data_IF_727297946882
#
_entry.id   IF_727297946882
#
_cell.length_a   1.000
_cell.length_b   1.000
_cell.length_c   1.000
_cell.angle_alpha   90.00
_cell.angle_beta   90.00
_cell.angle_gamma   90.00
#
_symmetry.space_group_name_H-M   'P 1'
#
loop_
_entity.id
_entity.type
_entity.pdbx_description
1 polymer ?
#
# COMPACT_ATOMS: atom_id res chain seq x y z
N UNK A 1 1.82 -0.79 -14.90
CA UNK A 1 0.92 -0.98 -13.80
C UNK A 1 1.21 -2.64 -13.76
N UNK A 2 2.29 -3.15 -12.68
CA UNK A 2 2.37 -2.59 -11.34
C UNK A 2 4.01 -2.84 -11.34
N UNK A 3 5.09 -2.63 -12.20
CA UNK A 3 6.12 -2.77 -12.40
C UNK A 3 7.05 -1.86 -11.44
N UNK A 4 6.35 -0.76 -11.12
CA UNK A 4 6.74 -0.13 -10.31
C UNK A 4 6.66 -0.45 -8.37
N UNK A 5 5.54 -0.97 -7.85
CA UNK A 5 5.46 -1.95 -6.71
C UNK A 5 6.48 -2.69 -6.63
N UNK A 6 6.61 -3.52 -7.98
CA UNK A 6 7.15 -4.62 -7.74
C UNK A 6 8.49 -4.47 -7.37
N UNK A 7 9.16 -3.07 -8.28
CA UNK A 7 10.77 -2.93 -7.88
C UNK A 7 11.01 -2.43 -6.74
N UNK A 8 9.56 -1.40 -6.39
CA UNK A 8 9.89 -1.26 -4.74
C UNK A 8 10.33 -1.84 -3.69
N UNK A 9 8.98 -3.23 -3.83
CA UNK A 9 9.21 -4.34 -3.44
C UNK A 9 10.40 -5.58 -3.14
N UNK A 10 11.25 -5.48 -4.27
CA UNK A 10 12.17 -5.79 -3.91
C UNK A 10 13.25 -5.45 -3.63
N UNK A 11 13.64 -3.29 -3.91
CA UNK A 11 14.71 -2.57 -2.96
C UNK A 11 14.49 -2.68 -1.64
N UNK A 12 12.78 -2.77 -1.26
CA UNK A 12 13.06 -2.74 0.41
C UNK A 12 13.29 -4.29 1.35
N UNK A 13 12.93 -5.28 -0.12
CA UNK A 13 13.28 -6.90 0.79
C UNK A 13 14.78 -6.63 0.67
N UNK A 14 15.75 -6.08 -0.31
CA UNK A 14 17.04 -5.80 -0.19
C UNK A 14 17.33 -5.55 1.39
N UNK A 15 16.98 -3.92 1.17
CA UNK A 15 17.17 -2.66 2.98
C UNK A 15 16.92 -4.18 3.82
N UNK A 16 15.98 -4.64 3.94
CA UNK A 16 15.73 -5.82 5.41
C UNK A 16 16.17 -6.69 5.41
N UNK A 17 17.44 -7.27 4.29
CA UNK A 17 18.46 -8.18 4.61
C UNK A 17 19.48 -7.66 5.94
N UNK A 18 19.97 -6.33 5.86
CA UNK A 18 20.75 -5.76 6.82
C UNK A 18 20.37 -5.23 7.81
N UNK A 19 18.86 -5.52 8.36
CA UNK A 19 17.90 -5.30 9.35
C UNK A 19 17.30 -5.96 10.23
N UNK A 20 17.00 -6.13 11.46
CA UNK A 20 16.75 -7.08 12.44
C UNK A 20 15.23 -6.67 13.18
N UNK A 21 14.51 -6.63 12.42
CA UNK A 21 12.87 -6.70 12.76
C UNK A 21 12.74 -7.56 13.97
N UNK A 22 11.77 -7.21 14.79
CA UNK A 22 11.12 -7.87 15.61
C UNK A 22 9.95 -9.05 14.83
N UNK A 23 9.40 -8.78 14.02
CA UNK A 23 8.79 -9.72 13.30
C UNK A 23 9.54 -10.04 12.10
N UNK A 24 8.96 -11.20 11.74
CA UNK A 24 9.14 -11.94 10.04
C UNK A 24 8.59 -10.60 9.33
N UNK A 25 9.07 -10.84 7.93
CA UNK A 25 8.10 -9.62 7.05
C UNK A 25 8.23 -10.99 5.60
N UNK A 26 7.08 -10.94 4.98
CA UNK A 26 7.01 -11.69 3.96
C UNK A 26 6.74 -10.33 2.81
N UNK A 27 7.21 -10.94 1.29
CA UNK A 27 7.32 -10.07 0.31
C UNK A 27 6.31 -10.96 -0.62
N UNK A 28 5.57 -10.72 -1.25
CA UNK A 28 4.41 -11.35 -2.50
C UNK A 28 4.27 -10.32 -3.13
N UNK A 29 4.66 -10.78 -4.63
CA UNK A 29 4.21 -10.52 -5.65
C UNK A 29 3.33 -11.28 -6.06
N UNK A 30 2.04 -10.51 -6.36
CA UNK A 30 0.82 -11.46 -7.16
C UNK A 30 0.50 -11.80 -8.29
N UNK A 31 0.06 -12.33 -8.50
CA UNK A 31 -0.01 -12.69 -10.35
C UNK A 31 -1.87 -12.50 -10.54
N UNK A 32 -1.91 -11.60 -11.81
CA UNK A 32 -3.46 -11.95 -12.09
C UNK A 32 -4.17 -10.68 -11.33
N UNK A 33 -4.17 -10.14 -10.75
CA UNK A 33 -4.51 -8.58 -10.33
C UNK A 33 -5.31 -8.05 -11.30
N UNK A 34 -4.80 -7.78 -12.37
CA UNK A 34 -5.62 -7.14 -13.37
C UNK A 34 -6.65 -8.00 -14.22
N UNK A 35 -6.91 -9.45 -14.20
CA UNK A 35 -7.60 -10.48 -14.49
C UNK A 35 -8.97 -11.02 -13.13
N UNK A 36 -9.00 -10.08 -12.23
CA UNK A 36 -9.73 -10.22 -11.11
C UNK A 36 -8.99 -10.33 -9.46
N UNK A 37 -7.59 -9.78 -9.28
CA UNK A 37 -7.35 -10.51 -8.03
C UNK A 37 -6.98 -11.92 -7.73
N UNK A 38 -6.60 -12.42 -8.68
CA UNK A 38 -6.96 -14.15 -9.07
C UNK A 38 -5.26 -14.34 -7.90
N UNK A 39 -4.40 -14.13 -8.17
CA UNK A 39 -3.45 -14.63 -7.24
C UNK A 39 -3.47 -13.91 -5.35
N UNK A 40 -4.23 -13.24 -5.29
CA UNK A 40 -3.85 -12.94 -4.10
C UNK A 40 -5.45 -13.24 -3.36
N UNK A 41 -6.49 -13.36 -4.32
CA UNK A 41 -7.63 -14.37 -3.46
C UNK A 41 -7.24 -16.08 -3.14
N UNK A 42 -6.06 -16.35 -4.23
CA UNK A 42 -5.61 -17.27 -4.18
C UNK A 42 -4.69 -17.62 -2.77
N UNK A 43 -3.80 -16.87 -2.59
CA UNK A 43 -3.11 -16.87 -1.50
C UNK A 43 -3.57 -16.50 -0.01
N UNK A 44 -4.90 -15.99 0.02
CA UNK A 44 -5.61 -15.86 1.11
C UNK A 44 -6.39 -17.21 1.60
N UNK A 45 -6.80 -17.62 0.51
CA UNK A 45 -7.21 -18.75 0.69
C UNK A 45 -6.47 -20.12 1.22
N UNK A 46 -5.61 -20.26 -0.12
CA UNK A 46 -4.10 -21.26 0.51
C UNK A 46 -3.14 -20.24 0.73
N UNK A 47 -3.07 -20.37 2.40
CA UNK A 47 -1.77 -18.96 2.58
C UNK A 47 -0.93 -20.06 3.40
N UNK A 48 0.65 -19.87 3.02
CA UNK A 48 1.52 -20.59 3.04
C UNK A 48 1.97 -20.10 4.58
N UNK A 49 1.45 -19.37 5.24
CA UNK A 49 1.67 -19.02 6.80
C UNK A 49 0.06 -18.81 7.41
N UNK A 50 -0.16 -18.80 8.78
CA UNK A 50 -1.45 -18.43 9.30
C UNK A 50 -2.23 -17.34 9.38
N UNK A 51 -2.89 -17.22 8.61
CA UNK A 51 -3.28 -15.58 8.30
C UNK A 51 -3.45 -14.83 9.52
N UNK A 52 -4.23 -15.36 10.56
CA UNK A 52 -3.94 -15.19 11.98
C UNK A 52 -2.69 -14.46 12.38
N UNK A 53 -1.34 -14.82 11.76
CA UNK A 53 -0.02 -14.39 11.75
C UNK A 53 0.46 -12.91 11.33
N UNK A 54 -0.55 -12.63 10.16
CA UNK A 54 -0.41 -11.18 9.79
C UNK A 54 -0.99 -10.13 10.40
N UNK A 55 0.05 -9.26 11.11
CA UNK A 55 -0.52 -8.27 11.97
C UNK A 55 -0.53 -6.83 10.84
N UNK A 56 -0.49 -6.64 9.42
CA UNK A 56 -0.77 -5.70 8.82
C UNK A 56 -0.09 -6.09 7.63
N UNK A 57 -0.70 -5.62 6.91
CA UNK A 57 -0.28 -5.57 5.28
C UNK A 57 0.04 -4.28 4.18
N UNK A 58 0.40 -4.29 3.68
CA UNK A 58 0.86 -2.46 2.92
C UNK A 58 1.12 -3.15 1.25
N UNK A 59 0.02 -2.63 0.67
CA UNK A 59 -0.29 -2.83 -1.18
C UNK A 59 0.39 -1.91 -1.54
N UNK A 60 1.16 -1.79 -2.45
CA UNK A 60 1.81 -0.89 -3.77
C UNK A 60 1.58 -1.41 -4.73
N UNK A 61 0.69 -0.14 -5.83
CA UNK A 61 0.00 -0.29 -7.06
C UNK A 61 0.33 1.28 -7.72
N UNK A 62 0.70 1.52 -8.56
CA UNK A 62 1.37 2.53 -9.25
C UNK A 62 2.08 3.39 -8.62
N UNK A 63 3.19 3.09 -8.44
CA UNK A 63 4.28 4.41 -7.57
C UNK A 63 5.24 5.21 -8.01
N UNK A 64 4.98 4.88 -9.39
CA UNK A 64 6.09 5.30 -10.44
C UNK A 64 6.28 7.01 -11.12
N UNK A 65 4.91 7.60 -10.55
CA UNK A 65 4.23 8.60 -11.51
C UNK A 65 3.57 9.65 -10.32
N UNK A 66 4.12 10.60 -10.21
CA UNK A 66 3.38 11.63 -8.72
C UNK A 66 3.42 13.13 -9.77
N UNK A 67 3.90 13.57 -10.67
CA UNK A 67 3.66 14.84 -11.48
C UNK A 67 2.49 15.34 -11.24
N UNK A 68 2.06 17.18 -11.10
CA UNK A 68 1.06 17.48 -10.62
C UNK A 68 0.63 17.87 -12.35
N UNK A 69 1.14 17.84 -12.97
CA UNK A 69 0.72 17.82 -14.85
C UNK A 69 0.54 16.36 -14.97
N UNK A 70 0.61 15.13 -14.61
CA UNK A 70 0.49 13.63 -14.78
C UNK A 70 -0.41 12.76 -13.79
N UNK A 71 -1.07 13.29 -12.82
CA UNK A 71 -2.08 12.35 -11.83
C UNK A 71 -2.69 13.96 -10.57
N UNK A 72 -3.59 13.09 -11.30
CA UNK A 72 -4.49 14.02 -9.99
C UNK A 72 -4.04 13.74 -8.61
N UNK A 73 -3.87 15.07 -7.85
CA UNK A 73 -3.66 15.21 -6.60
C UNK A 73 -2.15 14.67 -6.42
N UNK A 74 -1.25 14.71 -7.80
CA UNK A 74 -0.05 14.52 -7.66
C UNK A 74 0.91 15.87 -7.14
N UNK A 75 2.24 15.68 -6.89
CA UNK A 75 3.21 17.00 -6.15
C UNK A 75 4.43 16.69 -5.85
N UNK A 76 5.17 17.16 -5.52
CA UNK A 76 6.20 16.80 -4.57
C UNK A 76 6.39 15.97 -3.35
N UNK A 77 6.49 14.57 -3.56
CA UNK A 77 6.13 13.68 -2.54
C UNK A 77 4.55 12.82 -2.39
N UNK A 78 3.86 13.56 -3.57
CA UNK A 78 2.75 13.35 -2.74
C UNK A 78 2.23 11.50 -2.96
N UNK A 79 1.78 11.56 -2.02
CA UNK A 79 1.45 9.29 -2.06
C UNK A 79 -0.32 9.84 -1.92
N UNK A 80 -1.21 8.78 -1.94
CA UNK A 80 -2.25 8.43 -2.22
C UNK A 80 -2.23 7.22 -0.61
N UNK A 81 -2.79 7.14 0.41
CA UNK A 81 -3.48 6.25 0.81
C UNK A 81 -4.71 6.19 0.96
N UNK A 82 -5.11 4.88 0.82
CA UNK A 82 -6.43 4.13 1.08
C UNK A 82 -6.60 2.99 2.13
N UNK A 83 -7.46 3.08 2.95
CA UNK A 83 -7.68 1.88 4.13
C UNK A 83 -7.23 1.77 5.11
N UNK A 84 -6.25 3.01 5.18
CA UNK A 84 -5.32 2.70 6.53
C UNK A 84 -5.64 2.56 7.74
N UNK A 85 -7.19 3.06 8.17
CA UNK A 85 -8.18 3.31 9.47
C UNK A 85 -9.29 2.35 8.91
N UNK A 86 -9.52 1.72 7.62
CA UNK A 86 -10.68 1.04 7.66
C UNK A 86 -10.78 -0.35 8.52
N UNK A 87 -9.51 -0.93 9.06
CA UNK A 87 -10.20 -2.01 10.10
C UNK A 87 -8.91 -2.12 11.20
N UNK A 88 -8.32 -1.02 11.40
CA UNK A 88 -7.05 -0.84 12.47
C UNK A 88 -6.72 0.56 12.58
N UNK A 89 -7.56 1.77 13.30
CA UNK A 89 -7.41 2.80 13.42
C UNK A 89 -5.62 3.01 14.19
N UNK A 90 -5.29 1.98 15.00
CA UNK A 90 -4.59 2.00 15.20
C UNK A 90 -2.96 2.20 13.58
N UNK A 91 -3.32 1.61 13.20
CA UNK A 91 -2.61 1.11 12.21
C UNK A 91 -2.23 2.20 10.90
N UNK A 92 -3.61 3.18 10.96
CA UNK A 92 -3.36 4.65 10.22
C UNK A 92 -2.58 6.10 10.81
N UNK A 93 -2.44 5.23 12.19
CA UNK A 93 -1.84 6.40 13.68
C UNK A 93 -0.35 5.93 13.28
N UNK A 94 -0.01 4.75 13.55
CA UNK A 94 1.24 4.02 12.80
C UNK A 94 2.18 4.78 11.56
N UNK A 95 1.29 4.52 10.94
CA UNK A 95 1.77 5.58 9.70
C UNK A 95 1.84 7.11 9.44
N UNK A 96 0.95 7.78 10.19
CA UNK A 96 0.75 8.87 10.17
C UNK A 96 2.24 9.64 11.10
N UNK A 97 2.40 8.87 12.47
CA UNK A 97 3.49 9.12 12.83
C UNK A 97 4.94 8.98 12.67
N UNK A 98 4.76 7.60 11.48
CA UNK A 98 6.30 7.41 10.87
C UNK A 98 6.05 8.94 9.94
N UNK A 99 5.39 9.50 9.16
CA UNK A 99 5.28 10.25 8.27
C UNK A 99 5.73 11.98 9.19
N UNK A 100 5.22 12.16 9.91
CA UNK A 100 5.49 13.34 10.98
C UNK A 100 6.63 13.51 11.58
N UNK A 101 7.78 11.93 11.64
CA UNK A 101 8.96 12.02 12.44
C UNK A 101 10.09 11.85 11.28
N UNK A 102 9.78 11.79 10.05
CA UNK A 102 10.69 12.07 8.91
C UNK A 102 11.19 13.45 8.54
N UNK A 103 12.92 13.24 8.22
CA UNK A 103 13.53 14.99 7.98
C UNK A 103 12.35 15.03 6.59
N UNK A 104 12.35 13.94 5.74
CA UNK A 104 11.55 14.13 4.11
C UNK A 104 9.72 13.47 4.78
N UNK A 105 9.04 14.62 4.95
CA UNK A 105 7.77 14.12 4.77
C UNK A 105 6.97 13.82 3.44
N UNK A 106 6.36 12.94 3.63
CA UNK A 106 5.39 12.99 2.35
C UNK A 106 3.84 13.67 2.41
N UNK A 107 3.50 14.00 0.86
CA UNK A 107 2.28 14.84 0.98
C UNK A 107 1.08 13.50 0.99
N UNK A 108 0.80 12.72 2.12
CA UNK A 108 -0.12 12.09 2.41
C UNK A 108 -1.52 12.45 1.80
N UNK A 109 -2.10 12.15 0.74
CA UNK A 109 -3.34 12.47 0.63
C UNK A 109 -4.32 11.44 0.55
N UNK A 110 -5.21 11.82 0.95
CA UNK A 110 -6.80 10.96 1.77
C UNK A 110 -7.99 11.00 0.83
N UNK A 111 -7.85 11.98 0.39
CA UNK A 111 -9.08 12.85 -0.68
C UNK A 111 -10.11 11.80 -1.26
N UNK A 112 -9.40 10.71 -1.72
CA UNK A 112 -10.11 9.30 -2.03
C UNK A 112 -10.46 8.68 -0.92
N UNK A 113 -9.94 8.32 0.13
CA UNK A 113 -10.59 7.29 0.89
C UNK A 113 -11.51 7.54 2.18
N UNK A 114 -12.29 7.82 1.25
CA UNK A 114 -14.07 8.17 1.95
C UNK A 114 -14.60 7.49 1.53
N UNK A 115 -15.71 7.46 2.51
CA UNK A 115 -16.89 6.06 2.36
C UNK A 115 -17.71 6.26 0.89
N UNK A 116 -18.14 6.99 0.49
CA UNK A 116 -18.49 7.12 -0.66
C UNK A 116 -17.92 7.61 -2.03
N UNK A 117 -16.74 7.10 -2.01
CA UNK A 117 -16.21 6.99 -3.31
C UNK A 117 -16.51 6.21 -4.54
N UNK A 118 -17.03 7.25 -5.37
CA UNK A 118 -17.36 7.21 -6.80
C UNK A 118 -16.75 6.10 -7.56
N UNK A 119 -15.94 6.01 -7.47
CA UNK A 119 -14.87 4.97 -8.08
C UNK A 119 -14.83 3.39 -7.59
N UNK A 120 -14.88 3.32 -6.09
CA UNK A 120 -14.47 2.22 -6.00
C UNK A 120 -13.55 2.00 -5.28
N UNK A 121 -12.65 3.32 -5.53
CA UNK A 121 -10.86 2.77 -5.45
C UNK A 121 -10.07 2.01 -4.73
N UNK A 122 -10.80 1.75 -3.13
CA UNK A 122 -9.83 0.72 -2.04
C UNK A 122 -10.17 -0.41 -2.84
N UNK A 123 -11.25 -1.11 -3.59
CA UNK A 123 -11.99 -2.27 -3.86
C UNK A 123 -11.30 -2.76 -4.93
N UNK A 124 -10.41 -2.43 -5.89
CA UNK A 124 -9.77 -2.18 -7.05
C UNK A 124 -8.52 -2.88 -7.30
N UNK A 125 -8.26 -3.34 -6.04
CA UNK A 125 -6.18 -4.09 -6.12
C UNK A 125 -6.38 -4.95 -4.94
N UNK A 126 -5.21 -5.62 -5.00
CA UNK A 126 -5.14 -7.22 -4.13
C UNK A 126 -5.53 -6.91 -2.60
N UNK A 127 -5.12 -5.74 -2.16
CA UNK A 127 -5.74 -5.16 -0.72
C UNK A 127 -7.35 -6.04 -0.19
N UNK A 128 -7.67 -6.19 -0.92
CA UNK A 128 -9.27 -6.47 -1.02
C UNK A 128 -9.37 -7.80 -0.22
N UNK A 129 -7.90 -8.91 -0.58
CA UNK A 129 -8.64 -10.04 -0.06
C UNK A 129 -7.55 -10.53 0.98
N UNK A 130 -7.28 -9.33 1.63
CA UNK A 130 -6.60 -9.47 3.04
C UNK A 130 -7.77 -8.73 3.90
N UNK A 131 -8.63 -7.79 3.31
CA UNK A 131 -9.43 -7.39 4.13
C UNK A 131 -10.55 -8.37 4.76
N UNK A 132 -10.66 -8.94 3.43
CA UNK A 132 -11.84 -10.06 3.77
C UNK A 132 -11.48 -11.32 4.91
N UNK A 133 -10.46 -11.39 5.33
CA UNK A 133 -9.94 -12.10 6.28
C UNK A 133 -9.63 -11.20 7.47
N UNK A 134 -9.82 -10.22 7.40
CA UNK A 134 -9.59 -9.00 8.68
C UNK A 134 -8.15 -8.82 9.18
N UNK A 135 -7.80 -8.86 8.09
CA UNK A 135 -6.03 -7.78 8.34
C UNK A 135 -6.18 -6.72 7.99
N UNK A 136 -5.47 -5.67 8.75
CA UNK A 136 -5.29 -4.33 8.60
C UNK A 136 -4.31 -3.95 7.19
N UNK A 137 -4.65 -3.53 6.54
CA UNK A 137 -4.21 -3.22 5.19
C UNK A 137 -3.99 -1.65 4.43
N UNK A 138 -3.03 -0.97 4.60
CA UNK A 138 -3.22 0.20 3.52
C UNK A 138 -2.55 0.17 2.01
N UNK A 139 -3.38 0.55 1.40
CA UNK A 139 -2.99 0.76 -0.67
C UNK A 139 -2.56 2.16 -0.75
N UNK A 140 -1.00 1.97 -0.94
CA UNK A 140 -0.01 2.88 -1.11
C UNK A 140 -0.23 3.28 -2.54
N UNK A 141 -0.24 4.41 -3.34
CA UNK A 141 -0.17 4.41 -4.95
C UNK A 141 -0.12 6.24 -5.15
N UNK A 142 0.61 6.12 -6.40
CA UNK A 142 0.70 7.67 -6.27
C UNK A 142 -0.36 8.39 -6.93
N UNK A 143 -1.06 7.46 -7.83
CA UNK A 143 -2.42 7.55 -8.34
C UNK A 143 -2.99 7.38 -9.93
N UNK A 144 -3.68 7.54 -10.10
CA UNK A 144 -4.08 7.66 -11.87
C UNK A 144 -3.32 8.75 -12.49
N UNK A 145 -1.78 8.11 -13.27
CA UNK A 145 -1.58 8.98 -14.52
C UNK A 145 -1.90 8.78 -15.90
N UNK A 146 -2.30 9.93 -16.70
CA UNK A 146 -2.95 10.41 -17.62
C UNK A 146 -2.93 9.16 -18.85
N UNK A 147 -1.45 8.11 -18.41
CA UNK A 147 -1.21 7.32 -19.19
C UNK A 147 -1.75 5.77 -18.59
N UNK A 148 -2.60 5.69 -17.65
CA UNK A 148 -2.53 4.54 -17.15
C UNK A 148 -3.37 3.48 -17.86
N UNK A 149 -3.17 2.26 -18.48
CA UNK A 149 -3.66 0.96 -19.10
C UNK A 149 -3.69 2.03 -20.61
N UNK A 150 -2.55 2.27 -20.36
CA UNK A 150 -2.68 2.64 -21.85
C UNK A 150 -0.90 2.10 -22.07
N UNK A 151 -0.59 1.85 -24.09
CA UNK A 151 0.40 1.40 -24.49
C UNK A 151 1.63 2.45 -23.62
N UNK A 152 1.76 3.68 -23.01
CA UNK A 152 2.66 4.71 -23.03
C UNK A 152 2.73 4.71 -21.30
N UNK A 153 2.20 3.65 -20.35
CA UNK A 153 2.89 3.37 -19.16
C UNK A 153 4.07 2.57 -19.25
N UNK A 154 5.35 3.26 -19.97
CA UNK A 154 6.55 3.23 -19.64
C UNK A 154 7.63 3.36 -18.46
N UNK A 155 8.85 2.80 -18.78
CA UNK A 155 9.67 3.21 -17.67
C UNK A 155 10.02 4.54 -18.00
N UNK A 156 10.36 5.14 -18.87
CA UNK A 156 10.81 6.44 -19.57
C UNK A 156 10.10 7.34 -18.69
N UNK A 157 9.00 7.27 -18.33
CA UNK A 157 8.00 8.20 -17.78
C UNK A 157 7.95 8.51 -16.33
N UNK A 158 8.68 7.25 -15.64
CA UNK A 158 8.78 7.35 -14.29
C UNK A 158 9.68 8.49 -13.48
N UNK A 159 8.70 8.85 -12.52
CA UNK A 159 9.48 9.72 -11.42
C UNK A 159 10.33 9.22 -10.87
N UNK A 160 11.51 8.34 -10.90
CA UNK A 160 12.41 7.32 -9.97
C UNK A 160 13.00 8.17 -8.75
N UNK A 161 13.36 9.18 -8.60
CA UNK A 161 13.40 10.26 -7.16
C UNK A 161 12.29 10.49 -6.32
N UNK A 162 11.45 10.27 -6.42
CA UNK A 162 9.58 10.53 -6.14
C UNK A 162 9.45 8.91 -5.87
N UNK A 163 10.10 8.12 -6.52
CA UNK A 163 9.45 6.87 -6.38
C UNK A 163 10.49 5.88 -5.41
N UNK A 164 11.75 6.76 -5.45
CA UNK A 164 12.82 5.98 -4.12
C UNK A 164 12.10 6.55 -2.93
N UNK A 165 11.26 8.32 -2.56
CA UNK A 165 11.27 8.42 -1.23
C UNK A 165 9.80 7.77 -0.93
N UNK A 166 9.06 7.11 -2.12
CA UNK A 166 8.15 6.23 -1.79
C UNK A 166 8.13 5.42 -0.93
N UNK A 167 8.98 4.00 -1.74
CA UNK A 167 10.04 3.06 -0.92
C UNK A 167 10.46 3.22 -0.12
N UNK A 168 11.51 4.32 0.49
CA UNK A 168 11.56 4.56 1.46
C UNK A 168 10.83 5.19 2.75
N UNK A 169 9.96 5.72 2.27
CA UNK A 169 8.53 6.08 2.99
C UNK A 169 7.53 4.40 3.67
N UNK A 170 6.74 3.54 2.98
CA UNK A 170 6.30 2.13 3.25
C UNK A 170 7.77 1.32 3.66
N UNK A 171 9.17 1.62 3.87
CA UNK A 171 9.85 0.61 4.43
C UNK A 171 10.19 1.10 5.66
N UNK A 172 10.03 2.35 6.03
CA UNK A 172 9.61 3.05 7.51
C UNK A 172 8.29 2.46 8.11
N UNK A 173 7.52 2.39 7.49
CA UNK A 173 6.19 1.95 8.09
C UNK A 173 6.30 0.70 8.55
N UNK A 174 6.24 0.16 7.54
CA UNK A 174 6.91 -1.51 7.52
C UNK A 174 7.85 -2.28 9.12
N UNK A 175 8.96 -1.17 8.94
CA UNK A 175 10.05 -1.24 9.81
C UNK A 175 9.14 -1.05 11.49
N UNK A 176 8.67 -0.12 11.02
CA UNK A 176 7.78 0.33 12.78
C UNK A 176 6.87 -0.29 12.77
N UNK A 177 5.83 -1.09 11.74
CA UNK A 177 5.25 -1.92 12.35
C UNK A 177 5.98 -3.28 13.05
N UNK A 178 6.74 -3.48 12.29
CA UNK A 178 7.52 -4.62 12.93
C UNK A 178 8.67 -4.73 13.63
N UNK A 179 8.84 -3.54 14.44
CA UNK A 179 9.18 -3.42 15.71
C UNK A 179 8.46 -3.44 17.10
N UNK A 180 7.06 -3.01 16.61
CA UNK A 180 6.22 -2.54 17.84
C UNK A 180 5.91 -4.66 18.37
N UNK A 181 6.02 -4.38 19.56
CA UNK A 181 5.63 -5.98 20.42
C UNK A 181 4.20 -6.27 20.39
N UNK A 182 3.33 -4.85 20.28
CA UNK A 182 1.84 -5.63 20.17
C UNK A 182 1.48 -5.13 18.62
N UNK A 183 0.50 -6.20 17.88
CA UNK A 183 -0.19 -5.73 17.10
C UNK A 183 -0.94 -4.34 16.87
N UNK A 184 -1.10 -4.11 15.81
CA UNK A 184 -2.24 -3.29 15.45
C UNK A 184 -3.76 -3.45 15.91
N UNK A 185 -4.26 -2.92 17.02
CA UNK A 185 -5.50 -3.31 17.47
C UNK A 185 -6.54 -3.51 16.08
N UNK A 186 -7.07 -4.66 16.01
CA UNK A 186 -8.35 -4.10 15.03
C UNK A 186 -9.79 -3.95 15.62
N UNK A 187 -10.25 -2.76 15.04
CA UNK A 187 -10.95 -2.12 15.60
C UNK A 187 -12.56 -3.04 14.74
N UNK A 188 -12.42 -3.77 13.76
CA UNK A 188 -13.68 -4.29 12.93
C UNK A 188 -13.84 -3.39 11.69
N UNK A 189 -14.08 -4.50 10.77
CA UNK A 189 -14.51 -3.09 9.49
C UNK A 189 -15.36 -2.07 9.86
N UNK A 190 -14.65 -0.29 9.45
CA UNK A 190 -15.27 0.88 9.22
C UNK A 190 -16.76 0.82 8.72
N UNK A 191 -18.17 0.13 9.24
CA UNK A 191 -19.13 -0.04 8.44
C UNK A 191 -19.59 0.74 7.77
N UNK A 192 -19.33 2.24 7.63
CA UNK A 192 -19.31 3.69 6.50
C UNK A 192 -18.69 3.42 5.47
N UNK A 193 -17.78 2.17 5.05
CA UNK A 193 -17.05 2.03 3.61
C UNK A 193 -17.87 0.99 3.23
N UNK A 194 -18.39 0.77 2.21
CA UNK A 194 -18.99 -0.47 1.33
C UNK A 194 -18.40 -1.42 1.37
N UNK A 195 -18.66 -2.41 1.81
CA UNK A 195 -18.30 -3.57 0.91
C UNK A 195 -17.30 -3.98 -0.43
N UNK A 196 -16.24 -4.20 -0.28
CA UNK A 196 -15.58 -4.72 -1.79
C UNK A 196 -16.27 -6.16 -1.95
N UNK A 197 -16.81 -6.09 -3.01
CA UNK A 197 -17.59 -7.55 -3.96
C UNK A 197 -16.46 -8.14 -4.43
#
# INVERSE_FOLDING_TARGET
DDGSGTVILLEIAEKFVHEKPARSIIFVSHEGEEAGLLGSEWFTDHPTIPLASIVAAHNMDMEGKGRTDEVKFGGPRSIQTLGSRRQSRDFGDIIDSVNATRAETMAIDKTWDVTANPMNRFCRSDQVSYVHHGIPVTYFSTGYAMDYHQPTDEPRYIDYDHMASVGRFVHDVMLAVAMRKDKPRITGPDQAYPVCR
#
